data_IF_401953471780
#
_entry.id   IF_401953471780
#
_cell.length_a   1.000
_cell.length_b   1.000
_cell.length_c   1.000
_cell.angle_alpha   90.00
_cell.angle_beta   90.00
_cell.angle_gamma   90.00
#
_symmetry.space_group_name_H-M   'P 1'
#
loop_
_entity.id
_entity.type
_entity.pdbx_description
1 polymer ?
#
# COMPACT_ATOMS: atom_id res chain seq x y z
N UNK A 1 10.93 5.89 25.13
CA UNK A 1 10.31 4.96 23.49
C UNK A 1 9.77 4.46 23.54
N UNK A 2 8.46 3.29 23.44
CA UNK A 2 7.78 2.78 23.19
C UNK A 2 7.87 1.73 22.28
N UNK A 3 8.66 0.56 22.43
CA UNK A 3 8.79 -0.64 21.89
C UNK A 3 7.31 -1.28 21.20
N UNK A 4 6.53 -0.94 21.09
CA UNK A 4 4.92 -1.40 20.83
C UNK A 4 5.13 -0.57 19.43
N UNK A 5 4.49 -1.69 18.61
CA UNK A 5 4.14 -0.45 17.21
C UNK A 5 2.61 0.52 17.28
N UNK A 6 2.90 1.27 16.93
CA UNK A 6 1.45 2.64 16.83
C UNK A 6 1.24 2.59 15.88
N UNK A 7 0.30 2.47 15.05
CA UNK A 7 -0.70 2.61 13.62
C UNK A 7 -1.31 4.35 14.45
N UNK A 8 -1.25 4.83 13.28
CA UNK A 8 -2.28 6.45 13.67
C UNK A 8 -1.94 6.74 11.73
N UNK A 9 -2.79 8.14 11.22
CA UNK A 9 -2.52 8.94 10.14
C UNK A 9 -1.33 9.54 9.97
N UNK A 10 -0.89 9.81 8.98
CA UNK A 10 0.50 10.47 8.56
C UNK A 10 0.19 11.90 8.77
N UNK A 11 1.49 12.30 9.52
CA UNK A 11 1.32 13.61 9.47
C UNK A 11 2.48 14.14 8.47
N UNK A 12 2.46 15.69 8.47
CA UNK A 12 3.64 16.03 7.43
C UNK A 12 5.09 15.56 7.67
N UNK A 13 5.76 15.74 9.12
CA UNK A 13 7.37 15.42 9.72
C UNK A 13 7.01 14.06 9.15
N UNK A 14 6.07 13.19 8.68
CA UNK A 14 6.84 11.64 8.59
C UNK A 14 7.06 11.58 7.30
N UNK A 15 6.54 12.24 6.64
CA UNK A 15 7.35 12.62 5.00
C UNK A 15 8.39 12.17 4.50
N UNK A 16 9.52 12.69 5.45
CA UNK A 16 11.10 12.29 5.05
C UNK A 16 11.19 10.84 5.41
N UNK A 17 10.71 10.40 6.04
CA UNK A 17 11.03 8.89 6.28
C UNK A 17 9.74 7.97 5.37
N UNK A 18 9.00 8.38 5.17
CA UNK A 18 7.99 7.63 3.99
C UNK A 18 8.66 7.78 2.97
N UNK A 19 8.99 8.79 2.61
CA UNK A 19 10.02 9.16 1.44
C UNK A 19 11.35 8.15 1.18
N UNK A 20 11.95 7.87 2.17
CA UNK A 20 13.22 7.50 2.19
C UNK A 20 13.06 5.86 2.30
N UNK A 21 11.99 5.09 3.28
CA UNK A 21 11.41 4.03 2.57
C UNK A 21 11.37 3.97 1.28
N UNK A 22 10.29 4.46 0.98
CA UNK A 22 10.26 4.23 -0.49
C UNK A 22 11.54 4.39 -1.78
N UNK A 23 12.19 5.32 -1.36
CA UNK A 23 13.34 5.21 -2.32
C UNK A 23 14.75 4.06 -2.30
N UNK A 24 14.23 3.63 -1.28
CA UNK A 24 14.78 2.04 -1.00
C UNK A 24 14.39 1.11 -1.82
N UNK A 25 12.45 0.65 -2.04
CA UNK A 25 12.51 -0.27 -3.02
C UNK A 25 12.42 0.56 -4.82
N UNK A 26 12.57 1.42 -4.53
CA UNK A 26 12.70 2.05 -5.93
C UNK A 26 13.97 1.60 -6.67
N UNK A 27 15.28 1.79 -5.94
CA UNK A 27 16.38 1.36 -6.31
C UNK A 27 16.85 0.17 -5.93
N UNK A 28 16.18 -0.64 -4.95
CA UNK A 28 17.16 -1.67 -4.85
C UNK A 28 15.95 -3.11 -5.69
N UNK A 29 14.53 -2.74 -6.02
CA UNK A 29 14.01 -4.06 -6.36
C UNK A 29 12.77 -4.00 -7.21
N UNK A 30 11.86 -4.94 -7.68
CA UNK A 30 10.53 -4.65 -8.38
C UNK A 30 9.41 -4.87 -7.21
N UNK A 31 9.63 -4.51 -6.89
CA UNK A 31 8.27 -4.34 -5.67
C UNK A 31 7.45 -3.13 -5.91
N UNK A 32 8.00 -2.00 -6.51
CA UNK A 32 7.62 -0.62 -7.59
C UNK A 32 8.06 -0.84 -9.02
N UNK A 33 6.76 -0.26 -9.48
CA UNK A 33 7.23 0.35 -11.05
C UNK A 33 8.13 1.22 -11.26
N UNK A 34 8.23 2.28 -10.03
CA UNK A 34 8.60 3.81 -10.47
C UNK A 34 10.53 3.58 -10.11
N UNK A 35 10.92 3.98 -11.32
CA UNK A 35 12.25 3.91 -11.92
C UNK A 35 13.12 5.14 -11.28
N UNK A 36 12.34 5.94 -10.90
CA UNK A 36 12.85 7.10 -10.41
C UNK A 36 11.61 7.60 -8.99
N UNK A 37 12.95 7.44 -8.26
CA UNK A 37 11.67 8.13 -6.02
C UNK A 37 11.01 9.07 -6.46
N UNK A 38 9.85 9.32 -6.28
CA UNK A 38 9.19 10.95 -5.71
C UNK A 38 10.15 11.28 -4.61
N UNK A 39 10.43 12.87 -4.91
CA UNK A 39 10.47 13.67 -3.55
C UNK A 39 9.38 13.73 -2.55
N UNK A 40 9.92 14.87 -2.02
CA UNK A 40 8.91 14.54 -0.10
C UNK A 40 7.92 15.57 -0.73
N UNK A 41 8.19 16.68 -2.06
CA UNK A 41 7.21 17.72 -2.12
C UNK A 41 6.23 16.98 -3.51
N UNK A 42 6.23 15.71 -3.81
CA UNK A 42 5.45 14.93 -4.59
C UNK A 42 4.85 14.11 -3.88
N UNK A 43 5.23 13.53 -2.24
CA UNK A 43 4.31 12.63 -1.40
C UNK A 43 3.81 14.13 -0.70
N UNK A 44 4.11 15.01 -0.37
CA UNK A 44 3.15 15.30 0.27
C UNK A 44 2.17 15.98 -0.60
N UNK A 45 2.05 16.31 -1.79
CA UNK A 45 0.93 16.40 -2.44
C UNK A 45 -0.01 15.71 -2.89
N UNK A 46 0.82 14.12 -3.00
CA UNK A 46 0.00 12.55 -3.02
C UNK A 46 -1.07 12.22 -1.54
N UNK A 47 -0.28 12.62 -0.08
CA UNK A 47 -1.07 12.90 0.95
C UNK A 47 -1.92 13.76 1.23
N UNK A 48 -2.24 14.82 0.71
CA UNK A 48 -2.83 15.60 0.54
C UNK A 48 -4.01 15.45 -0.32
N UNK A 49 -4.01 15.14 -1.56
CA UNK A 49 -4.95 14.23 -2.75
C UNK A 49 -5.55 13.08 -2.11
N UNK A 50 -5.27 12.04 -1.37
CA UNK A 50 -5.69 11.11 -0.66
C UNK A 50 -6.85 11.65 0.37
N UNK A 51 -5.90 12.47 1.28
CA UNK A 51 -6.83 13.11 2.60
C UNK A 51 -7.94 13.65 1.99
N UNK A 52 -7.96 14.38 1.00
CA UNK A 52 -9.12 15.23 0.86
C UNK A 52 -10.15 14.57 0.29
N UNK A 53 -9.71 13.56 0.05
CA UNK A 53 -10.69 12.31 -0.28
C UNK A 53 -11.38 11.22 0.63
N UNK A 54 -10.71 11.98 1.73
CA UNK A 54 -11.95 10.98 2.80
C UNK A 54 -10.86 9.50 2.98
N UNK A 55 -9.69 9.39 2.46
CA UNK A 55 -9.24 8.34 2.26
C UNK A 55 -8.15 7.89 3.19
N UNK A 56 -7.73 6.89 4.02
CA UNK A 56 -6.69 6.57 5.05
C UNK A 56 -5.52 6.34 3.88
N UNK A 57 -4.51 6.99 5.15
CA UNK A 57 -3.15 7.17 4.56
C UNK A 57 -2.57 7.29 6.10
N UNK A 58 -1.71 6.08 6.18
CA UNK A 58 -1.57 4.93 7.69
C UNK A 58 0.18 5.25 7.85
N UNK A 59 0.68 5.65 8.50
CA UNK A 59 2.10 4.84 8.90
C UNK A 59 1.87 4.19 10.33
N UNK A 60 2.82 3.43 10.08
CA UNK A 60 3.15 2.55 11.58
C UNK A 60 4.74 3.03 11.91
N UNK A 61 4.25 3.41 13.20
CA UNK A 61 5.72 3.86 14.50
C UNK A 61 5.89 2.92 15.18
N UNK A 62 7.64 2.79 15.21
CA UNK A 62 7.93 1.94 16.06
C UNK A 62 9.25 2.41 16.53
N UNK A 63 9.67 2.79 17.57
CA UNK A 63 10.78 3.19 18.57
C UNK A 63 10.99 4.66 18.24
N UNK A 64 10.02 5.53 18.02
CA UNK A 64 10.05 6.67 17.70
C UNK A 64 10.60 7.52 15.74
N UNK A 65 10.41 5.99 15.41
CA UNK A 65 11.00 6.05 13.60
C UNK A 65 9.29 5.69 13.12
N UNK A 66 9.44 5.62 11.87
CA UNK A 66 8.47 5.33 10.92
C UNK A 66 9.00 3.75 10.33
N UNK A 67 8.41 3.19 10.28
CA UNK A 67 8.82 1.61 10.26
C UNK A 67 8.17 1.19 9.03
N UNK A 68 6.92 1.55 8.58
CA UNK A 68 6.30 1.67 7.77
C UNK A 68 5.00 2.19 7.38
N UNK A 69 4.48 2.22 5.79
CA UNK A 69 3.41 3.28 5.82
C UNK A 69 2.03 2.53 5.13
N UNK A 70 0.70 2.71 4.56
CA UNK A 70 -0.15 2.79 3.56
C UNK A 70 -1.26 3.31 3.43
N UNK A 71 -1.61 3.14 2.36
CA UNK A 71 -2.67 4.37 2.34
C UNK A 71 -3.52 3.92 0.56
N UNK A 72 -4.73 4.12 0.15
CA UNK A 72 -5.50 3.88 -1.20
C UNK A 72 -5.36 4.74 -1.31
N UNK A 73 -5.60 4.66 -3.51
CA UNK A 73 -5.70 5.95 -4.06
C UNK A 73 -6.76 5.52 -4.86
N UNK A 74 -7.35 6.31 -5.84
CA UNK A 74 -8.89 5.47 -6.89
C UNK A 74 -8.01 4.40 -7.81
N UNK A 75 -9.01 3.32 -8.15
CA UNK A 75 -8.78 2.82 -8.84
C UNK A 75 -8.28 3.10 -10.23
N UNK A 76 -9.40 3.69 -10.70
CA UNK A 76 -9.71 4.20 -11.96
C UNK A 76 -10.63 5.63 -11.97
N UNK A 77 -9.92 6.50 -13.48
CA UNK A 77 -10.44 8.22 -13.03
C UNK A 77 -11.90 7.44 -13.56
N UNK A 78 -12.64 6.96 -14.00
CA UNK A 78 -13.97 6.57 -14.51
C UNK A 78 -14.81 7.13 -13.20
N UNK A 79 -15.64 7.67 -13.50
CA UNK A 79 -16.74 7.98 -11.85
C UNK A 79 -17.35 6.76 -11.59
N UNK A 80 -17.92 5.58 -12.48
CA UNK A 80 -18.06 4.59 -12.16
C UNK A 80 -17.32 3.72 -11.26
N UNK A 81 -16.09 3.86 -11.25
CA UNK A 81 -15.36 3.12 -10.42
C UNK A 81 -14.75 4.01 -8.73
N UNK A 82 -15.93 4.86 -8.43
CA UNK A 82 -15.58 5.84 -7.29
C UNK A 82 -15.64 5.24 -6.11
N UNK A 83 -15.90 3.90 -5.55
CA UNK A 83 -16.14 2.79 -5.24
C UNK A 83 -15.29 2.04 -4.86
N UNK A 84 -14.02 1.95 -5.61
CA UNK A 84 -13.01 0.64 -5.90
C UNK A 84 -12.00 1.87 -5.90
N UNK A 85 -10.97 1.24 -4.76
CA UNK A 85 -9.48 1.75 -4.74
C UNK A 85 -8.69 0.47 -4.96
N UNK A 86 -7.06 1.56 -5.21
CA UNK A 86 -6.00 0.39 -5.28
C UNK A 86 -5.25 0.41 -3.48
N UNK A 87 -5.02 -0.17 -2.97
CA UNK A 87 -4.07 -0.50 -1.79
C UNK A 87 -2.77 -0.73 -2.31
N UNK A 88 -1.63 0.43 -0.59
CA UNK A 88 -0.46 0.09 -0.95
C UNK A 88 0.30 0.09 -0.01
N UNK A 89 1.25 -0.87 0.67
CA UNK A 89 1.94 -0.91 1.97
C UNK A 89 2.93 -1.42 1.41
N UNK A 90 3.48 -0.43 2.44
CA UNK A 90 4.94 -0.59 2.18
C UNK A 90 6.02 -0.82 3.65
N UNK A 91 6.73 -1.79 4.61
CA UNK A 91 7.24 -1.66 5.77
C UNK A 91 8.84 -1.28 5.61
N UNK A 92 9.51 -0.61 6.21
CA UNK A 92 10.45 -0.76 6.30
C UNK A 92 11.81 -1.98 6.28
N UNK A 93 12.83 -1.71 5.01
CA UNK A 93 13.23 -3.49 4.83
C UNK A 93 13.89 -3.55 5.46
N UNK A 94 14.88 -3.12 7.09
CA UNK A 94 15.16 -3.34 8.13
C UNK A 94 13.70 -4.07 9.17
N UNK A 95 12.72 -3.74 8.77
CA UNK A 95 11.69 -4.07 9.75
C UNK A 95 10.48 -5.47 9.50
N UNK A 96 11.37 -6.02 8.25
CA UNK A 96 10.59 -6.78 7.45
C UNK A 96 9.73 -8.26 8.90
N UNK A 97 8.96 -8.60 8.56
CA UNK A 97 8.50 -10.14 9.42
C UNK A 97 8.30 -9.66 10.99
N UNK A 98 7.82 -8.45 11.18
CA UNK A 98 7.44 -8.02 12.86
C UNK A 98 5.71 -7.95 12.25
N UNK A 99 5.16 -8.49 11.89
CA UNK A 99 3.89 -8.36 12.08
C UNK A 99 3.31 -6.79 11.27
N UNK A 100 3.81 -5.58 11.12
CA UNK A 100 4.03 -4.27 10.54
C UNK A 100 3.08 -4.37 9.18
N UNK A 101 3.40 -5.50 8.37
CA UNK A 101 2.33 -5.34 7.51
C UNK A 101 0.81 -5.91 7.30
N UNK A 102 0.98 -6.40 8.00
CA UNK A 102 -0.91 -7.04 8.67
C UNK A 102 -1.79 -5.57 9.33
N UNK A 103 -1.01 -5.13 10.49
CA UNK A 103 -1.39 -3.47 11.12
C UNK A 103 -1.97 -3.00 10.25
N UNK A 104 -0.89 -2.50 9.32
CA UNK A 104 -1.26 -1.17 8.09
C UNK A 104 -2.32 -1.75 6.64
N UNK A 105 -2.39 -3.33 6.88
CA UNK A 105 -3.28 -3.18 6.09
C UNK A 105 -4.29 -3.73 6.38
N UNK A 106 -4.57 -3.97 7.95
CA UNK A 106 -6.49 -3.69 8.35
C UNK A 106 -6.39 -2.51 8.60
N UNK A 107 -5.56 -1.75 9.32
CA UNK A 107 -5.74 -0.68 9.38
C UNK A 107 -6.54 0.64 7.89
N UNK A 108 -5.26 0.00 7.14
CA UNK A 108 -6.48 0.47 5.68
C UNK A 108 -7.78 -0.08 5.60
N UNK A 109 -7.82 -1.34 5.28
CA UNK A 109 -9.07 -1.48 5.21
C UNK A 109 -10.30 -0.93 6.06
N UNK A 110 -9.79 -0.91 7.51
CA UNK A 110 -11.28 -0.47 8.32
C UNK A 110 -11.28 1.18 7.74
N UNK A 111 -10.13 1.72 7.59
CA UNK A 111 -10.52 3.27 6.50
C UNK A 111 -11.30 3.54 5.53
N UNK A 112 -11.03 2.25 4.91
CA UNK A 112 -11.33 2.01 3.23
C UNK A 112 -13.31 2.06 3.86
N UNK A 113 -13.32 1.08 4.64
CA UNK A 113 -14.86 0.88 5.65
C UNK A 113 -15.45 2.42 5.82
N UNK A 114 -15.18 3.05 6.42
CA UNK A 114 -15.00 4.07 7.07
C UNK A 114 -15.44 5.48 5.97
N UNK A 115 -14.55 5.46 5.03
CA UNK A 115 -14.77 6.10 3.47
C UNK A 115 -15.84 5.65 2.57
N UNK A 116 -16.97 4.55 2.94
CA UNK A 116 -17.97 4.05 2.06
C UNK A 116 -16.68 3.55 1.06
N UNK A 117 -15.42 2.94 0.68
CA UNK A 117 -15.34 2.25 -0.45
C UNK A 117 -15.95 0.74 0.03
N UNK A 118 -15.74 0.05 -1.34
CA UNK A 118 -16.85 -1.45 -1.76
C UNK A 118 -15.79 -2.31 -1.82
N UNK A 119 -15.01 -2.03 -2.61
CA UNK A 119 -13.58 -3.25 -3.18
C UNK A 119 -12.07 -2.34 -3.18
N UNK A 120 -11.43 -3.17 -2.79
CA UNK A 120 -10.11 -2.98 -2.16
C UNK A 120 -9.19 -3.87 -3.82
N UNK A 121 -8.58 -3.35 -4.64
CA UNK A 121 -7.78 -4.09 -5.22
C UNK A 121 -6.33 -3.86 -5.02
N UNK A 122 -5.58 -5.46 -4.92
CA UNK A 122 -4.26 -5.23 -4.68
C UNK A 122 -3.25 -5.10 -6.16
N UNK A 123 -2.39 -4.70 -6.37
CA UNK A 123 -1.89 -5.07 -8.11
C UNK A 123 -0.16 -5.27 -7.26
N UNK A 124 0.34 -5.94 -7.52
CA UNK A 124 1.34 -7.03 -6.63
C UNK A 124 2.33 -7.69 -7.63
N UNK A 125 3.69 -6.79 -7.89
CA UNK A 125 4.24 -7.36 -8.70
C UNK A 125 5.09 -8.37 -8.21
N UNK A 126 5.07 -9.37 -9.36
CA UNK A 126 5.98 -10.83 -9.07
C UNK A 126 7.06 -10.95 -8.59
N UNK A 127 7.91 -10.84 -7.83
CA UNK A 127 9.13 -10.23 -7.56
C UNK A 127 10.16 -11.67 -6.92
N UNK A 128 9.19 -12.34 -7.19
CA UNK A 128 9.71 -13.66 -6.42
C UNK A 128 9.31 -14.66 -5.20
N UNK A 129 9.07 -13.69 -4.68
CA UNK A 129 8.82 -13.92 -2.89
C UNK A 129 7.26 -13.45 -2.86
N UNK A 130 6.44 -14.58 -2.47
CA UNK A 130 5.27 -14.61 -2.03
C UNK A 130 4.74 -13.61 -0.85
N UNK A 131 5.22 -12.93 -0.31
CA UNK A 131 5.25 -12.58 1.00
C UNK A 131 4.06 -11.85 0.90
N UNK A 132 3.99 -10.64 0.10
CA UNK A 132 2.83 -9.38 -0.30
C UNK A 132 1.72 -10.56 -0.43
N UNK A 133 1.45 -11.34 -1.39
CA UNK A 133 0.54 -12.56 -1.41
C UNK A 133 -0.35 -13.02 -0.61
N UNK A 134 0.86 -13.24 0.63
CA UNK A 134 0.56 -14.16 1.43
C UNK A 134 -0.10 -13.38 2.34
N UNK A 135 0.08 -11.73 2.71
CA UNK A 135 -0.20 -10.94 3.21
C UNK A 135 -1.80 -10.33 3.31
N UNK A 136 -1.71 -10.38 1.71
CA UNK A 136 -3.34 -9.96 1.37
C UNK A 136 -3.96 -11.42 1.14
N UNK A 137 -4.27 -12.10 1.26
CA UNK A 137 -4.30 -13.27 1.15
C UNK A 137 -4.79 -13.63 2.97
N UNK A 138 -3.89 -13.43 3.43
CA UNK A 138 -4.32 -13.33 5.13
C UNK A 138 -5.21 -12.31 5.32
N UNK A 139 -5.55 -11.38 4.95
CA UNK A 139 -6.68 -9.90 5.42
C UNK A 139 -8.05 -10.27 4.25
N UNK A 140 -8.38 -11.70 3.90
CA UNK A 140 -9.24 -11.73 3.08
C UNK A 140 -9.37 -11.75 1.20
N UNK A 141 -8.01 -11.42 0.57
CA UNK A 141 -8.33 -11.38 -0.32
C UNK A 141 -8.57 -12.70 -1.23
N UNK A 142 -8.97 -12.11 -2.50
CA UNK A 142 -8.86 -13.42 -3.13
C UNK A 142 -8.06 -12.99 -4.47
N UNK A 143 -7.51 -13.54 -5.05
CA UNK A 143 -6.18 -13.71 -6.63
C UNK A 143 -7.71 -13.67 -7.62
N UNK A 144 -7.75 -12.73 -8.08
CA UNK A 144 -8.78 -12.55 -9.55
C UNK A 144 -7.99 -12.63 -11.12
N UNK A 145 -6.73 -12.66 -11.24
CA UNK A 145 -6.06 -12.62 -12.11
C UNK A 145 -4.32 -12.23 -12.08
N UNK A 146 -3.69 -12.46 -13.32
CA UNK A 146 -2.29 -12.28 -13.30
C UNK A 146 -2.02 -11.92 -14.99
N UNK A 147 -1.39 -10.51 -14.87
CA UNK A 147 -0.94 -9.99 -16.17
C UNK A 147 0.68 -10.29 -16.36
N UNK A 148 0.47 -10.94 -17.50
CA UNK A 148 2.22 -11.38 -17.51
C UNK A 148 2.88 -10.40 -18.43
N UNK A 149 4.23 -9.75 -18.04
CA UNK A 149 5.41 -9.48 -18.58
C UNK A 149 4.28 -7.93 -18.93
N UNK A 150 3.57 -7.42 -17.79
CA UNK A 150 3.11 -5.77 -18.02
C UNK A 150 4.21 -4.80 -17.08
N UNK A 151 5.58 -5.18 -16.72
CA UNK A 151 6.22 -4.44 -16.17
C UNK A 151 7.48 -4.72 -16.25
N UNK A 152 8.64 -3.61 -17.16
CA UNK A 152 9.96 -4.25 -17.34
C UNK A 152 10.51 -2.89 -16.42
N UNK A 153 11.54 -3.96 -15.32
CA UNK A 153 12.43 -2.67 -14.48
C UNK A 153 13.95 -3.60 -14.11
N UNK A 154 14.80 -2.96 -13.82
CA UNK A 154 16.26 -3.74 -14.24
C UNK A 154 16.46 -4.51 -15.04
N UNK A 155 16.22 -4.47 -16.45
CA UNK A 155 16.62 -5.73 -17.40
C UNK A 155 15.96 -6.36 -17.72
N UNK A 156 14.56 -6.95 -16.77
CA UNK A 156 13.86 -8.06 -16.43
C UNK A 156 12.18 -7.78 -16.81
N UNK A 157 11.60 -8.23 -17.28
CA UNK A 157 10.13 -8.50 -17.31
C UNK A 157 9.34 -9.26 -15.99
N UNK A 158 8.05 -8.68 -15.61
CA UNK A 158 7.67 -8.50 -13.96
C UNK A 158 6.41 -9.17 -14.90
N UNK A 159 5.65 -9.48 -13.97
CA UNK A 159 4.16 -9.98 -13.90
C UNK A 159 3.61 -9.18 -12.76
N UNK A 160 2.35 -8.92 -12.46
CA UNK A 160 1.44 -8.63 -11.69
C UNK A 160 0.29 -9.66 -11.49
N UNK A 161 0.06 -9.75 -9.92
CA UNK A 161 -1.16 -10.31 -9.45
C UNK A 161 -2.26 -9.87 -8.86
N UNK A 162 -3.29 -9.53 -9.37
CA UNK A 162 -4.42 -8.91 -9.17
C UNK A 162 -5.36 -9.82 -7.93
N UNK A 163 -5.10 -8.88 -6.85
CA UNK A 163 -5.95 -9.61 -5.88
C UNK A 163 -7.47 -8.61 -5.54
N UNK A 164 -8.45 -8.99 -5.09
CA UNK A 164 -9.28 -7.96 -4.61
C UNK A 164 -10.41 -8.44 -3.45
N UNK A 165 -10.55 -7.52 -2.19
CA UNK A 165 -11.26 -7.75 -1.32
C UNK A 165 -12.72 -6.73 -1.09
N UNK A 166 -13.80 -7.51 -1.37
CA UNK A 166 -15.08 -7.32 -1.21
C UNK A 166 -15.21 -6.59 0.54
N UNK A 167 -15.89 -5.23 0.59
CA UNK A 167 -15.74 -4.49 2.08
C UNK A 167 -17.26 -4.76 2.07
N UNK A 168 -18.11 -5.00 1.43
CA UNK A 168 -19.53 -5.11 1.62
C UNK A 168 -19.60 -6.79 2.08
N UNK A 169 -21.06 -7.00 2.55
CA UNK A 169 -21.67 -8.49 2.95
C UNK A 169 -22.10 -8.68 1.93
N UNK A 170 -21.48 -10.07 1.60
CA UNK A 170 -22.07 -10.70 0.26
C UNK A 170 -23.99 -10.02 0.08
N UNK A 171 -24.40 -9.63 -0.66
CA UNK A 171 -26.14 -9.86 -0.58
C UNK A 171 -26.46 -10.52 -0.25
N UNK A 172 -27.22 -10.60 0.86
CA UNK A 172 -27.73 -12.39 0.62
C UNK A 172 -29.16 -12.19 -0.19
#
# INVERSE_FOLDING_TARGET
>A
VSRKPRLRPLELKDVEQVTAIYADYVASGVATFDEIAPDEGAWSGKAGSIVARGFPFLVVELGGKIAGFAYVTVWRPRPAYRHTVEDTVYVAPDRLRQGLGGMLLEGVIEGCRNAGVEQVIAVIADTGDPASEALHKSAGFVEVGRLGRVGYKHGRWIDTVLMQLSLQPAAG
#
